data_IF_965950332584
#
_entry.id   IF_965950332584
#
_cell.length_a   1.000
_cell.length_b   1.000
_cell.length_c   1.000
_cell.angle_alpha   90.00
_cell.angle_beta   90.00
_cell.angle_gamma   90.00
#
_symmetry.space_group_name_H-M   'P 1'
#
loop_
_entity.id
_entity.type
_entity.pdbx_description
1 polymer ?
#
# COMPACT_ATOMS: atom_id res chain seq x y z
N UNK A 1 -5.70 -22.50 8.96
CA UNK A 1 -6.13 -22.41 7.13
C UNK A 1 -4.77 -21.16 7.45
N UNK A 2 -4.87 -20.52 6.94
CA UNK A 2 -4.14 -20.10 6.28
C UNK A 2 -4.71 -18.81 6.72
N UNK A 3 -5.41 -18.69 7.66
CA UNK A 3 -5.87 -17.07 7.45
C UNK A 3 -5.75 -16.97 6.25
N UNK A 4 -6.09 -17.62 5.12
CA UNK A 4 -5.72 -17.12 4.28
C UNK A 4 -7.21 -16.13 4.13
N UNK A 5 -7.01 -14.82 3.35
CA UNK A 5 -7.99 -14.09 3.06
C UNK A 5 -8.74 -14.54 1.84
N UNK A 6 -9.60 -14.92 1.36
CA UNK A 6 -10.07 -15.06 0.26
C UNK A 6 -10.60 -14.24 -0.29
N UNK A 7 -9.79 -14.17 -2.29
CA UNK A 7 -9.94 -12.95 -2.66
C UNK A 7 -11.25 -12.79 -2.85
N UNK A 8 -11.53 -11.33 -2.77
CA UNK A 8 -13.08 -10.97 -3.06
C UNK A 8 -13.68 -10.76 -4.71
N UNK A 9 -15.02 -11.06 -4.66
CA UNK A 9 -15.07 -11.14 -5.88
C UNK A 9 -15.62 -9.96 -6.69
N UNK A 10 -16.03 -9.91 -7.86
CA UNK A 10 -15.76 -8.94 -8.91
C UNK A 10 -17.01 -7.83 -7.73
N UNK A 11 -17.91 -8.47 -7.54
CA UNK A 11 -19.46 -7.66 -6.76
C UNK A 11 -18.88 -6.59 -5.99
N UNK A 12 -18.12 -7.75 -5.14
CA UNK A 12 -17.61 -7.43 -3.68
C UNK A 12 -16.12 -6.32 -4.00
N UNK A 13 -15.65 -6.86 -5.07
CA UNK A 13 -14.74 -5.14 -5.27
C UNK A 13 -15.32 -4.23 -5.60
N UNK A 14 -16.58 -3.77 -6.82
CA UNK A 14 -17.12 -2.72 -6.79
C UNK A 14 -17.76 -2.06 -5.87
N UNK A 15 -18.42 -3.20 -5.34
CA UNK A 15 -18.91 -2.37 -3.54
C UNK A 15 -17.95 -1.75 -2.88
N UNK A 16 -16.62 -2.21 -2.98
CA UNK A 16 -15.33 -1.36 -1.96
C UNK A 16 -15.38 0.22 -2.40
N UNK A 17 -15.53 0.24 -3.55
CA UNK A 17 -15.47 1.25 -4.50
C UNK A 17 -16.56 2.36 -4.68
N UNK A 18 -17.73 1.87 -3.99
CA UNK A 18 -19.00 2.33 -4.79
C UNK A 18 -19.19 3.80 -4.00
N UNK A 19 -18.42 4.06 -2.69
CA UNK A 19 -18.53 5.58 -2.47
C UNK A 19 -18.09 6.64 -3.65
N UNK A 20 -16.67 6.20 -4.16
CA UNK A 20 -16.12 6.70 -5.01
C UNK A 20 -17.11 6.77 -6.75
N UNK A 21 -17.31 5.94 -7.00
CA UNK A 21 -17.57 5.51 -8.06
C UNK A 21 -19.33 6.26 -8.21
N UNK A 22 -19.89 6.85 -6.88
CA UNK A 22 -21.28 7.55 -7.17
C UNK A 22 -21.10 8.55 -7.31
N UNK A 23 -19.83 9.03 -7.19
CA UNK A 23 -19.77 10.77 -7.60
C UNK A 23 -19.40 10.95 -8.95
N UNK A 24 -19.89 12.10 -9.63
CA UNK A 24 -19.58 12.39 -10.98
C UNK A 24 -18.56 12.40 -11.13
N UNK A 25 -17.76 13.09 -10.11
CA UNK A 25 -16.44 13.32 -10.51
C UNK A 25 -15.67 12.36 -11.12
N UNK A 26 -15.56 11.43 -10.28
CA UNK A 26 -14.64 10.05 -10.12
C UNK A 26 -15.54 9.24 -11.39
N UNK A 27 -16.84 8.87 -10.88
CA UNK A 27 -17.92 7.43 -11.65
C UNK A 27 -16.61 6.42 -12.02
N UNK A 28 -17.38 5.68 -12.79
CA UNK A 28 -16.16 4.34 -13.35
C UNK A 28 -15.41 4.59 -13.87
N UNK A 29 -15.56 5.17 -15.03
CA UNK A 29 -14.44 5.75 -15.37
C UNK A 29 -12.99 6.03 -14.60
N UNK A 30 -13.18 7.35 -13.66
CA UNK A 30 -12.61 7.57 -12.94
C UNK A 30 -11.75 6.00 -12.15
N UNK A 31 -12.20 5.54 -11.56
CA UNK A 31 -12.24 4.33 -11.06
C UNK A 31 -11.30 3.47 -11.88
N UNK A 32 -11.75 3.40 -12.58
CA UNK A 32 -10.37 2.50 -14.30
C UNK A 32 -9.58 2.87 -14.01
N UNK A 33 -9.63 4.39 -14.31
CA UNK A 33 -7.72 5.16 -14.26
C UNK A 33 -7.25 4.75 -13.05
N UNK A 34 -7.66 4.70 -11.87
CA UNK A 34 -7.22 4.44 -10.72
C UNK A 34 -6.33 3.36 -10.73
N UNK A 35 -7.62 1.82 -11.06
CA UNK A 35 -7.25 0.77 -11.21
C UNK A 35 -5.80 0.91 -12.24
N UNK A 36 -5.65 1.10 -12.96
CA UNK A 36 -4.44 1.49 -14.19
C UNK A 36 -3.33 2.00 -13.64
N UNK A 37 -3.36 2.87 -12.75
CA UNK A 37 -2.10 4.02 -11.98
C UNK A 37 -1.43 3.00 -11.73
N UNK A 38 0.15 3.21 -11.67
CA UNK A 38 1.08 2.70 -10.96
C UNK A 38 1.51 3.87 -10.04
N UNK A 39 1.85 3.89 -9.02
CA UNK A 39 2.33 4.84 -8.33
C UNK A 39 3.46 4.30 -7.19
N UNK A 40 4.75 4.84 -7.46
CA UNK A 40 5.88 4.85 -6.36
C UNK A 40 5.98 5.52 -5.42
N UNK A 41 6.41 4.87 -4.56
CA UNK A 41 6.65 5.56 -2.94
C UNK A 41 8.17 5.44 -2.59
N UNK A 42 8.91 6.30 -2.49
CA UNK A 42 10.00 6.14 -2.41
C UNK A 42 10.02 6.93 -0.61
N UNK A 43 10.47 5.82 0.42
CA UNK A 43 10.37 5.92 1.33
C UNK A 43 8.84 5.76 2.20
N UNK A 44 8.92 4.66 2.78
CA UNK A 44 7.44 4.21 3.37
C UNK A 44 7.79 4.80 4.88
N UNK A 45 7.83 5.84 5.50
CA UNK A 45 8.21 6.12 6.82
C UNK A 45 6.64 7.01 7.06
N UNK A 46 6.85 8.22 7.36
CA UNK A 46 6.05 9.49 8.39
C UNK A 46 5.17 9.72 7.21
N UNK A 47 5.41 9.90 5.92
CA UNK A 47 4.10 10.32 4.76
C UNK A 47 3.98 9.03 4.07
N UNK A 48 5.25 8.65 3.50
CA UNK A 48 4.77 7.57 2.67
C UNK A 48 3.83 6.38 3.45
N UNK A 49 3.85 6.02 4.73
CA UNK A 49 3.22 5.19 5.60
C UNK A 49 1.16 5.48 5.10
N UNK A 50 0.99 6.68 5.83
CA UNK A 50 -0.58 6.66 4.94
C UNK A 50 -0.86 6.57 3.54
N UNK A 51 -0.02 7.29 3.24
CA UNK A 51 0.19 7.35 1.27
C UNK A 51 -0.22 6.19 1.11
N UNK A 52 0.58 5.36 1.56
CA UNK A 52 0.34 3.63 0.62
C UNK A 52 -1.61 3.14 1.13
N UNK A 53 -1.47 3.73 2.39
CA UNK A 53 -2.97 2.88 2.77
C UNK A 53 -3.91 3.76 2.19
N UNK A 54 -3.93 5.23 1.90
CA UNK A 54 -5.17 5.91 1.12
C UNK A 54 -4.74 5.70 -0.47
N UNK A 55 -3.75 5.30 -0.92
CA UNK A 55 -3.68 5.07 -1.91
C UNK A 55 -4.35 3.27 -2.43
N UNK A 56 -3.88 2.77 -1.82
CA UNK A 56 -4.39 1.12 -1.91
C UNK A 56 -6.10 1.47 -1.66
N UNK A 57 -6.19 1.75 -0.96
CA UNK A 57 -7.94 2.35 -0.02
C UNK A 57 -8.28 2.54 -1.36
N UNK A 58 -8.29 3.51 -2.11
CA UNK A 58 -8.92 4.41 -3.05
C UNK A 58 -8.89 3.21 -4.34
N UNK A 59 -7.93 2.49 -4.42
CA UNK A 59 -8.04 1.24 -5.40
C UNK A 59 -7.28 1.78 -6.88
N UNK A 60 -6.10 2.29 -6.18
CA UNK A 60 -4.72 2.55 -7.08
C UNK A 60 -4.16 0.93 -7.50
N UNK A 61 -3.76 0.53 -8.67
CA UNK A 61 -4.10 -0.87 -9.00
C UNK A 61 -2.58 -1.05 -9.04
N UNK A 62 -1.32 -0.56 -8.76
CA UNK A 62 -0.35 -1.11 -8.59
C UNK A 62 0.49 0.03 -8.17
N UNK A 63 1.21 -0.13 -6.67
CA UNK A 63 2.27 0.69 -5.83
C UNK A 63 3.22 -0.53 -5.78
N UNK A 64 4.82 0.81 -5.56
CA UNK A 64 6.24 0.35 -5.61
C UNK A 64 6.34 0.75 -4.15
N UNK A 65 7.02 -0.22 -3.37
CA UNK A 65 7.22 0.32 -2.09
C UNK A 65 8.81 0.40 -2.48
N UNK A 66 9.70 1.27 -1.73
CA UNK A 66 11.35 1.35 -2.09
C UNK A 66 11.57 2.16 -1.06
N UNK A 67 12.24 1.70 0.20
CA UNK A 67 13.20 1.96 1.19
C UNK A 67 14.15 0.89 1.74
N UNK A 68 14.91 1.91 2.27
CA UNK A 68 16.21 1.10 2.78
C UNK A 68 16.08 0.56 4.26
N UNK A 69 15.02 1.04 4.82
CA UNK A 69 15.14 0.61 6.20
C UNK A 69 14.44 -0.71 6.97
N UNK A 70 14.43 -0.50 8.39
CA UNK A 70 13.77 -1.68 8.55
C UNK A 70 12.83 -0.88 9.65
N UNK A 71 11.59 -1.93 9.85
CA UNK A 71 10.80 -0.87 10.98
C UNK A 71 11.20 -1.16 12.39
N UNK A 72 11.43 -0.10 13.00
CA UNK A 72 12.41 -0.03 14.51
C UNK A 72 10.71 0.12 15.70
N UNK A 73 10.93 0.44 16.43
CA UNK A 73 9.54 0.15 17.91
C UNK A 73 9.38 1.29 17.48
N UNK A 74 10.66 3.37 17.27
CA UNK A 74 10.52 4.36 17.57
C UNK A 74 9.38 5.00 16.09
N UNK A 75 9.08 3.85 15.33
CA UNK A 75 8.57 4.27 13.97
C UNK A 75 7.12 3.91 14.37
N UNK A 76 6.66 3.15 15.40
CA UNK A 76 5.07 2.60 15.50
C UNK A 76 4.24 3.90 15.97
N UNK A 77 4.59 5.01 16.65
CA UNK A 77 4.00 6.01 16.83
C UNK A 77 3.39 7.02 16.17
N UNK A 78 3.68 6.71 14.49
CA UNK A 78 3.29 7.88 13.63
C UNK A 78 3.47 6.61 12.42
N UNK A 79 4.15 5.53 12.38
CA UNK A 79 3.87 4.74 10.71
C UNK A 79 2.82 3.97 11.01
N UNK A 80 1.30 4.29 10.23
CA UNK A 80 0.68 3.43 10.64
C UNK A 80 0.45 2.48 9.94
N UNK A 81 1.57 1.85 8.66
CA UNK A 81 1.76 0.97 8.42
C UNK A 81 2.18 -0.26 8.94
N UNK A 82 2.44 0.39 9.92
CA UNK A 82 3.49 -1.34 10.81
C UNK A 82 2.92 -1.33 11.78
N UNK A 83 3.36 -2.35 12.65
CA UNK A 83 2.85 -3.25 13.74
C UNK A 83 4.30 -3.69 14.26
N UNK A 84 3.49 -4.29 15.40
CA UNK A 84 4.94 -4.61 16.48
C UNK A 84 5.41 -5.89 15.78
N UNK A 85 5.07 -6.74 14.95
CA UNK A 85 5.05 -8.26 14.49
C UNK A 85 6.61 -7.71 13.49
N UNK A 86 6.11 -6.37 12.80
CA UNK A 86 7.10 -5.96 11.64
C UNK A 86 8.15 -5.84 12.19
N UNK A 87 8.51 -5.34 13.50
CA UNK A 87 10.24 -5.30 14.08
C UNK A 87 11.53 -5.97 13.38
N UNK A 88 12.10 -5.26 12.98
CA UNK A 88 13.30 -5.99 12.37
C UNK A 88 13.14 -6.32 10.86
N UNK A 89 12.22 -5.71 10.37
CA UNK A 89 11.35 -6.53 9.24
C UNK A 89 12.00 -5.48 7.92
N UNK A 90 11.99 -5.75 6.72
CA UNK A 90 12.14 -4.48 5.95
C UNK A 90 11.00 -4.13 5.60
N UNK A 91 11.09 -1.90 5.70
CA UNK A 91 9.57 -1.76 5.49
C UNK A 91 9.09 -2.40 4.25
N UNK A 92 9.35 -2.24 3.21
CA UNK A 92 8.54 -2.50 2.34
C UNK A 92 7.88 -3.67 1.99
N UNK A 93 8.30 -4.97 2.65
CA UNK A 93 7.76 -6.26 2.77
C UNK A 93 6.88 -6.05 3.49
N UNK A 94 6.62 -5.54 4.74
CA UNK A 94 5.73 -4.94 6.14
C UNK A 94 4.77 -4.07 5.54
N UNK A 95 5.22 -3.42 4.91
CA UNK A 95 4.06 -2.31 4.29
C UNK A 95 3.16 -3.01 3.13
N UNK A 96 4.19 -3.81 1.98
CA UNK A 96 2.83 -4.74 1.05
C UNK A 96 2.26 -5.84 2.09
N UNK A 97 2.66 -6.46 3.16
CA UNK A 97 1.42 -7.36 3.96
C UNK A 97 0.53 -6.56 4.47
N UNK A 98 0.85 -5.27 4.89
CA UNK A 98 -0.57 -4.44 5.25
C UNK A 98 -1.52 -3.96 4.44
N UNK A 99 -0.51 -3.51 3.31
CA UNK A 99 -1.80 -2.72 2.22
C UNK A 99 -2.23 -3.97 1.27
N UNK A 100 -1.93 -4.93 1.28
CA UNK A 100 -2.70 -6.43 0.87
C UNK A 100 -4.19 -7.03 1.54
N UNK A 101 -3.54 -6.50 3.21
CA UNK A 101 -4.63 -7.00 4.19
C UNK A 101 -5.64 -5.67 3.73
N UNK A 102 -5.43 -4.27 3.20
CA UNK A 102 -6.53 -3.49 3.27
C UNK A 102 -7.59 -3.86 2.04
N UNK A 103 -6.23 -3.78 0.69
CA UNK A 103 -7.42 -4.27 -0.36
C UNK A 103 -6.10 -5.27 -1.15
N UNK A 104 -7.09 -6.01 -1.37
CA UNK A 104 -6.21 -7.35 -2.24
C UNK A 104 -6.40 -7.23 -3.86
N UNK A 105 -7.12 -6.70 -4.10
CA UNK A 105 -6.58 -5.80 -5.67
C UNK A 105 -5.46 -5.21 -6.48
N UNK A 106 -4.81 -4.56 -4.98
CA UNK A 106 -3.44 -3.80 -5.48
C UNK A 106 -2.30 -4.88 -5.81
N UNK A 107 -1.60 -4.71 -6.80
CA UNK A 107 -0.04 -5.29 -7.14
C UNK A 107 1.10 -4.51 -6.39
N UNK A 108 1.97 -5.26 -5.98
CA UNK A 108 2.53 -4.50 -5.37
C UNK A 108 4.18 -5.12 -6.56
N UNK A 109 5.15 -4.17 -6.00
CA UNK A 109 6.20 -4.10 -6.31
C UNK A 109 7.00 -3.77 -5.07
N UNK A 110 8.12 -4.35 -4.40
CA UNK A 110 8.97 -4.09 -3.42
C UNK A 110 10.33 -3.63 -4.20
N UNK A 111 11.15 -2.77 -3.16
CA UNK A 111 12.46 -2.89 -3.52
C UNK A 111 12.98 -1.95 -2.10
N UNK A 112 13.83 -3.26 -1.60
CA UNK A 112 14.62 -2.80 -0.33
C UNK A 112 15.74 -2.72 -0.26
N UNK A 113 16.29 -1.43 -0.50
CA UNK A 113 17.76 -1.01 -0.78
C UNK A 113 18.41 -1.57 0.29
N UNK A 114 19.49 -2.00 0.49
CA UNK A 114 20.10 -2.48 1.58
C UNK A 114 21.51 -1.67 1.79
N UNK A 115 21.72 -0.83 0.92
CA UNK A 115 22.97 0.31 0.86
C UNK A 115 22.32 1.19 1.54
N UNK A 116 23.00 1.51 2.77
CA UNK A 116 22.74 3.08 2.99
C UNK A 116 23.18 3.72 2.51
N UNK A 117 23.99 3.51 2.09
CA UNK A 117 25.04 5.30 0.75
C UNK A 117 24.23 5.45 -0.21
N UNK A 118 23.20 4.35 -0.60
CA UNK A 118 22.89 4.30 -1.98
C UNK A 118 21.24 5.07 -1.54
N UNK A 119 20.91 5.91 -0.72
CA UNK A 119 19.59 6.14 -0.26
C UNK A 119 19.13 7.28 -1.80
N UNK A 120 17.95 6.87 -2.19
CA UNK A 120 17.24 7.94 -3.38
C UNK A 120 16.43 8.57 -2.45
N UNK A 121 17.01 9.84 -3.11
CA UNK A 121 15.85 11.19 -2.73
C UNK A 121 15.56 11.47 -3.76
N UNK A 122 14.40 11.77 -3.80
CA UNK A 122 13.14 12.38 -4.14
C UNK A 122 12.70 13.35 -4.20
#
# INVERSE_FOLDING_TARGET
>A
MSGRIQNLNNNEQMNRYARQTSLPEIGEAGQEKLRNAKVLIVGVGGLGSPIALYLAGAGVGTLGLVDDDQVSISNLQRQVLYAEADLGQPKPLCGARRVQGLNSDVNLSLIHISEPTRRVVI
#
